data_IF_794501791995
#
_entry.id   IF_794501791995
#
_cell.length_a   1.000
_cell.length_b   1.000
_cell.length_c   1.000
_cell.angle_alpha   90.00
_cell.angle_beta   90.00
_cell.angle_gamma   90.00
#
_symmetry.space_group_name_H-M   'P 1'
#
loop_
_entity.id
_entity.type
_entity.pdbx_description
1 polymer ?
#
# COMPACT_ATOMS: atom_id res chain seq x y z
N UNK A 1 28.05 -10.12 2.01
CA UNK A 1 27.51 -10.89 3.56
C UNK A 1 25.45 -10.23 2.41
N UNK A 2 25.16 -11.58 2.42
CA UNK A 2 23.87 -11.94 2.13
C UNK A 2 22.93 -11.18 3.17
N UNK A 3 22.50 -9.67 2.80
CA UNK A 3 21.61 -9.05 3.17
C UNK A 3 19.89 -10.19 3.82
N UNK A 4 20.10 -9.82 5.22
CA UNK A 4 19.04 -10.79 5.74
C UNK A 4 17.96 -9.91 5.33
N UNK A 5 17.07 -10.62 4.29
CA UNK A 5 15.56 -10.66 3.83
C UNK A 5 14.71 -11.08 4.68
N UNK A 6 14.38 -10.01 5.59
CA UNK A 6 12.89 -10.23 6.54
C UNK A 6 12.19 -11.13 5.95
N UNK A 7 11.77 -12.46 5.76
CA UNK A 7 10.43 -13.16 5.69
C UNK A 7 9.46 -12.06 5.27
N UNK A 8 8.98 -11.76 4.34
CA UNK A 8 7.56 -11.20 4.00
C UNK A 8 6.39 -12.43 4.45
N UNK A 9 6.24 -12.44 5.52
CA UNK A 9 5.21 -13.17 6.26
C UNK A 9 3.92 -12.56 5.88
N UNK A 10 2.73 -12.92 5.10
CA UNK A 10 1.88 -12.58 4.60
C UNK A 10 0.59 -13.93 5.88
N UNK A 11 -0.10 -13.08 6.50
CA UNK A 11 -1.45 -14.09 7.25
C UNK A 11 -1.79 -15.09 6.21
N UNK A 12 -1.93 -14.77 5.22
CA UNK A 12 -2.83 -15.88 3.67
C UNK A 12 -2.21 -16.76 3.76
N UNK A 13 -2.71 -17.96 3.78
CA UNK A 13 -2.32 -19.57 3.71
C UNK A 13 -2.27 -19.89 2.28
N UNK A 14 -0.42 -19.72 1.53
CA UNK A 14 -0.68 -20.15 0.29
C UNK A 14 -1.55 -21.37 -0.06
N UNK A 15 -1.32 -22.85 0.33
CA UNK A 15 -1.77 -23.76 0.27
C UNK A 15 -3.29 -23.65 0.04
N UNK A 16 -4.60 -22.22 0.95
CA UNK A 16 -5.66 -22.42 1.13
C UNK A 16 -5.60 -21.95 -0.02
N UNK A 17 -5.30 -20.98 -0.50
CA UNK A 17 -5.72 -20.49 -1.79
C UNK A 17 -5.81 -21.14 -3.31
N UNK A 18 -4.09 -21.88 -3.09
CA UNK A 18 -4.44 -23.12 -4.83
C UNK A 18 -5.37 -23.99 -4.60
N UNK A 19 -5.98 -24.61 -3.18
CA UNK A 19 -7.08 -25.19 -2.90
C UNK A 19 -8.20 -24.90 -3.70
N UNK A 20 -8.37 -23.96 -3.50
CA UNK A 20 -9.68 -22.60 -3.95
C UNK A 20 -9.87 -22.44 -5.45
N UNK A 21 -8.70 -22.51 -5.89
CA UNK A 21 -8.62 -21.83 -6.89
C UNK A 21 -8.55 -23.19 -7.99
N UNK A 22 -7.94 -24.37 -7.48
CA UNK A 22 -8.31 -25.98 -8.01
C UNK A 22 -9.92 -26.11 -8.14
N UNK A 23 -10.45 -26.10 -6.92
CA UNK A 23 -12.13 -26.48 -6.92
C UNK A 23 -12.67 -25.43 -7.84
N UNK A 24 -12.29 -24.34 -8.23
CA UNK A 24 -13.00 -23.45 -9.06
C UNK A 24 -12.48 -23.46 -10.06
N UNK A 25 -11.31 -24.74 -10.55
CA UNK A 25 -10.91 -24.63 -12.27
C UNK A 25 -10.38 -23.57 -12.54
N UNK A 26 -9.88 -22.56 -12.06
CA UNK A 26 -8.93 -21.43 -12.55
C UNK A 26 -7.88 -21.17 -12.08
N UNK A 27 -7.69 -22.21 -11.57
CA UNK A 27 -5.76 -22.40 -10.88
C UNK A 27 -4.84 -21.39 -12.38
N UNK A 28 -5.25 -22.19 -13.18
CA UNK A 28 -3.87 -21.99 -14.04
C UNK A 28 -3.93 -20.44 -14.49
N UNK A 29 -5.47 -19.92 -14.46
CA UNK A 29 -5.15 -18.26 -14.63
C UNK A 29 -4.67 -17.71 -13.43
N UNK A 30 -4.93 -17.96 -12.55
CA UNK A 30 -4.50 -17.70 -10.79
C UNK A 30 -3.08 -18.03 -10.77
N UNK A 31 -2.17 -18.20 -11.08
CA UNK A 31 -1.45 -19.33 -10.91
C UNK A 31 0.17 -18.57 -9.71
N UNK A 32 -0.02 -17.44 -9.81
CA UNK A 32 0.74 -16.49 -9.47
C UNK A 32 0.28 -16.01 -8.05
N UNK A 33 -1.14 -16.22 -7.48
CA UNK A 33 -1.78 -15.82 -6.30
C UNK A 33 -1.06 -16.57 -5.56
N UNK A 34 -1.00 -17.86 -5.62
CA UNK A 34 -0.36 -18.59 -4.32
C UNK A 34 1.22 -18.46 -4.27
N UNK A 35 1.76 -18.07 -5.45
CA UNK A 35 3.23 -17.89 -5.22
C UNK A 35 3.70 -16.28 -4.83
N UNK A 36 3.03 -15.35 -4.94
CA UNK A 36 3.20 -14.04 -4.26
C UNK A 36 2.48 -13.94 -2.76
N UNK A 37 1.44 -14.67 -2.85
CA UNK A 37 1.23 -15.30 -0.65
C UNK A 37 2.17 -15.72 -0.33
N UNK A 38 3.40 -17.17 -0.83
CA UNK A 38 4.64 -17.64 -0.63
C UNK A 38 5.81 -16.59 -0.60
N UNK A 39 5.83 -15.84 -1.25
CA UNK A 39 7.39 -15.18 -1.50
C UNK A 39 6.81 -13.65 -1.61
N UNK A 40 6.13 -13.21 -1.78
CA UNK A 40 5.82 -11.70 -1.84
C UNK A 40 5.60 -11.35 -3.69
N UNK A 41 4.37 -10.38 -3.96
CA UNK A 41 4.03 -10.29 -5.12
C UNK A 41 4.88 -8.98 -5.23
N UNK A 42 5.26 -9.38 -6.86
CA UNK A 42 6.08 -8.53 -7.77
C UNK A 42 5.13 -7.08 -8.09
N UNK A 43 5.53 -6.05 -7.47
CA UNK A 43 4.73 -5.05 -7.00
C UNK A 43 5.18 -4.33 -8.35
N UNK A 44 5.03 -4.35 -9.68
CA UNK A 44 5.94 -3.14 -10.57
C UNK A 44 5.20 -4.48 -12.26
N UNK A 45 5.13 -3.46 -12.94
CA UNK A 45 4.50 -3.89 -14.21
C UNK A 45 6.10 -4.52 -15.04
N UNK A 46 6.04 -5.64 -15.32
CA UNK A 46 6.87 -6.50 -15.90
C UNK A 46 6.36 -6.80 -17.81
N UNK A 47 7.14 -5.97 -18.33
CA UNK A 47 7.67 -6.08 -19.51
C UNK A 47 6.83 -4.47 -20.00
N UNK A 48 6.61 -4.31 -19.27
CA UNK A 48 5.95 -2.83 -19.20
C UNK A 48 7.11 -1.55 -19.98
N UNK A 49 7.07 -0.68 -20.43
CA UNK A 49 7.22 0.57 -20.94
C UNK A 49 6.30 1.92 -20.65
N UNK A 50 6.77 2.19 -19.23
CA UNK A 50 6.03 3.82 -18.90
C UNK A 50 7.00 4.50 -20.09
N UNK A 51 5.52 5.07 -21.02
CA UNK A 51 5.99 5.85 -21.53
C UNK A 51 5.74 7.35 -21.23
N UNK A 52 4.55 7.48 -20.38
CA UNK A 52 4.59 8.73 -19.58
C UNK A 52 3.78 8.50 -18.13
N UNK A 53 4.45 9.00 -16.94
CA UNK A 53 3.79 8.97 -16.17
C UNK A 53 2.90 10.37 -15.30
N UNK A 54 2.38 10.59 -15.24
CA UNK A 54 1.57 12.31 -14.71
C UNK A 54 0.76 11.75 -13.15
N UNK A 55 1.61 12.99 -12.60
CA UNK A 55 0.74 12.92 -11.08
C UNK A 55 -0.21 14.36 -11.46
N UNK A 56 -1.28 14.26 -10.84
CA UNK A 56 -1.81 14.99 -10.98
C UNK A 56 -1.69 16.20 -10.06
N UNK A 57 -1.79 17.46 -10.60
CA UNK A 57 -1.19 18.80 -9.47
C UNK A 57 -2.09 18.27 -8.27
N UNK A 58 -2.15 18.05 -7.40
CA UNK A 58 -3.46 17.80 -6.32
C UNK A 58 -3.40 19.39 -5.86
N UNK A 59 -4.49 19.83 -6.46
CA UNK A 59 -4.93 21.30 -6.34
C UNK A 59 -6.38 20.80 -5.04
N UNK A 60 -5.62 20.86 -3.58
CA UNK A 60 -6.15 21.02 -2.73
C UNK A 60 -5.71 21.46 -1.58
N UNK A 61 -5.09 22.46 -1.90
CA UNK A 61 -4.87 24.11 -1.43
C UNK A 61 -5.87 25.43 -1.81
N UNK A 62 -6.73 24.97 -2.15
CA UNK A 62 -7.25 26.19 -2.51
C UNK A 62 -8.17 26.88 -0.87
N UNK A 63 -7.72 28.02 -0.53
CA UNK A 63 -8.14 28.31 0.34
C UNK A 63 -9.25 27.95 1.20
N UNK A 64 -10.36 28.10 0.04
CA UNK A 64 -11.51 27.69 0.41
C UNK A 64 -12.17 26.34 0.90
N UNK A 65 -11.09 25.13 0.54
CA UNK A 65 -11.68 23.93 1.15
C UNK A 65 -10.33 23.51 2.24
N UNK A 66 -9.67 24.94 2.63
CA UNK A 66 -9.23 23.75 4.02
C UNK A 66 -9.72 23.73 4.98
N UNK A 67 -11.06 24.37 5.36
CA UNK A 67 -12.07 24.41 6.61
C UNK A 67 -12.58 22.70 6.56
N UNK A 68 -13.04 22.61 5.40
CA UNK A 68 -13.59 20.78 5.27
C UNK A 68 -12.99 20.00 5.25
N UNK A 69 -11.15 20.32 4.50
CA UNK A 69 -10.35 19.22 5.10
C UNK A 69 -10.66 19.14 6.27
N UNK A 70 -9.76 20.05 6.73
CA UNK A 70 -9.58 19.94 8.42
C UNK A 70 -10.98 19.30 9.12
N UNK A 71 -11.91 20.15 8.51
CA UNK A 71 -13.21 19.06 9.41
C UNK A 71 -13.43 17.19 9.21
N UNK A 72 -12.97 17.01 7.99
CA UNK A 72 -13.18 15.54 7.68
C UNK A 72 -11.67 14.90 7.85
N UNK A 73 -10.62 15.55 8.00
CA UNK A 73 -9.68 14.83 8.58
C UNK A 73 -10.00 14.49 10.16
N UNK A 74 -10.40 15.78 10.64
CA UNK A 74 -10.50 15.49 12.25
C UNK A 74 -11.32 14.57 12.87
N UNK A 75 -12.74 14.50 11.56
CA UNK A 75 -14.18 13.09 11.49
C UNK A 75 -13.10 11.83 12.02
N UNK A 76 -12.54 11.39 10.46
CA UNK A 76 -11.31 10.40 10.35
C UNK A 76 -10.75 9.93 11.78
N UNK A 77 -10.44 10.67 12.24
CA UNK A 77 -9.40 10.56 12.91
C UNK A 77 -9.69 10.41 14.65
N UNK A 78 -11.18 11.05 14.59
CA UNK A 78 -11.93 10.64 15.86
C UNK A 78 -12.81 9.28 15.97
N UNK A 79 -12.78 9.34 14.58
CA UNK A 79 -13.30 7.43 14.20
C UNK A 79 -12.39 6.57 14.16
N UNK A 80 -11.20 6.90 14.46
CA UNK A 80 -9.99 6.02 14.70
C UNK A 80 -9.58 5.44 12.93
N UNK A 81 -10.11 5.82 11.82
CA UNK A 81 -9.94 5.50 10.34
C UNK A 81 -8.63 6.22 9.48
N UNK A 82 -8.17 7.15 10.76
CA UNK A 82 -6.72 7.52 10.22
C UNK A 82 -6.14 8.16 11.32
N UNK A 83 -4.88 7.62 11.60
CA UNK A 83 -3.32 8.35 12.60
C UNK A 83 -3.60 9.52 12.46
N UNK A 84 -3.30 10.20 13.03
CA UNK A 84 -3.14 11.75 13.86
C UNK A 84 -1.62 12.00 12.68
N UNK A 85 -0.88 12.89 12.06
CA UNK A 85 0.06 12.73 11.77
C UNK A 85 1.08 13.19 12.79
N UNK A 86 2.33 13.58 12.67
CA UNK A 86 3.06 13.74 14.14
C UNK A 86 3.26 15.38 13.83
N UNK A 87 3.72 15.78 14.97
CA UNK A 87 3.95 17.17 14.95
C UNK A 87 5.48 17.47 14.02
N UNK A 88 5.49 18.31 13.12
CA UNK A 88 6.36 18.54 12.51
C UNK A 88 8.04 18.46 12.81
N UNK A 89 8.38 18.96 14.47
CA UNK A 89 8.98 18.65 14.77
C UNK A 89 9.68 17.42 15.57
N UNK A 90 8.82 16.81 16.16
CA UNK A 90 8.44 15.49 16.13
C UNK A 90 9.08 14.59 15.47
N UNK A 91 8.52 14.63 13.82
CA UNK A 91 8.82 13.91 13.00
C UNK A 91 10.31 14.22 12.54
N UNK A 92 11.04 15.63 12.71
CA UNK A 92 12.07 16.04 12.10
C UNK A 92 12.99 15.45 13.01
N UNK A 93 12.91 15.14 14.29
CA UNK A 93 13.24 14.69 15.28
C UNK A 93 13.87 12.57 14.98
N UNK A 94 12.31 12.04 14.46
CA UNK A 94 12.39 10.94 14.62
C UNK A 94 13.22 10.80 12.98
N UNK A 95 12.80 11.45 12.24
CA UNK A 95 13.35 11.01 10.54
C UNK A 95 14.46 11.59 10.04
N UNK A 96 14.61 12.79 10.88
CA UNK A 96 15.55 14.04 10.01
C UNK A 96 14.79 14.83 9.20
N UNK A 97 16.04 15.17 8.26
CA UNK A 97 15.13 16.43 7.64
C UNK A 97 14.07 15.62 6.23
N UNK A 98 13.16 16.12 5.84
CA UNK A 98 12.08 15.45 4.92
C UNK A 98 11.81 17.06 3.89
#
# INVERSE_FOLDING_TARGET
>A
MLEELFPIVTLFKHWVWRKMLEDAGILEEYTDIPAGIKHGFLIGLEKFTLSKTFTPQNHSTAPEHLAFLHKKYNEEIKLGRLLKGYDPKELQKLIGNY
#
